data_IF_249582216327
#
_entry.id   IF_249582216327
#
_cell.length_a   1.000
_cell.length_b   1.000
_cell.length_c   1.000
_cell.angle_alpha   90.00
_cell.angle_beta   90.00
_cell.angle_gamma   90.00
#
_symmetry.space_group_name_H-M   'P 1'
#
loop_
_entity.id
_entity.type
_entity.pdbx_description
1 polymer ?
#
# COMPACT_ATOMS: atom_id res chain seq x y z
N UNK A 1 -26.44 18.69 32.09
CA UNK A 1 -26.19 17.70 31.96
C UNK A 1 -25.08 17.50 30.18
N UNK A 2 -24.07 16.61 31.16
CA UNK A 2 -22.86 16.65 30.14
C UNK A 2 -23.83 15.32 28.84
N UNK A 3 -23.60 15.87 27.73
CA UNK A 3 -23.90 15.07 26.41
C UNK A 3 -22.85 13.66 26.64
N UNK A 4 -23.32 12.41 26.74
CA UNK A 4 -22.69 11.16 27.25
C UNK A 4 -22.30 10.77 25.63
N UNK A 5 -21.65 11.76 24.39
CA UNK A 5 -21.53 11.24 23.23
C UNK A 5 -19.81 11.19 22.79
N UNK A 6 -18.85 12.16 23.68
CA UNK A 6 -17.87 11.31 23.31
C UNK A 6 -17.25 10.60 23.90
N UNK A 7 -17.18 9.31 23.53
CA UNK A 7 -16.57 8.22 23.87
C UNK A 7 -14.92 7.97 24.17
N UNK A 8 -13.93 9.04 23.00
CA UNK A 8 -12.84 9.05 23.57
C UNK A 8 -12.44 11.14 22.65
N UNK A 9 -11.89 11.50 23.20
CA UNK A 9 -11.40 13.01 23.03
C UNK A 9 -10.79 13.05 21.73
N UNK A 10 -9.63 12.17 21.60
CA UNK A 10 -8.89 12.26 20.45
C UNK A 10 -9.11 11.32 19.57
N UNK A 11 -10.24 10.53 19.27
CA UNK A 11 -11.09 10.31 17.86
C UNK A 11 -11.60 10.91 17.66
N UNK A 12 -11.77 10.79 15.89
CA UNK A 12 -12.68 11.94 15.17
C UNK A 12 -13.71 11.45 15.35
N UNK A 13 -15.11 11.72 15.62
CA UNK A 13 -16.47 11.43 15.30
C UNK A 13 -16.81 10.41 14.10
N UNK A 14 -15.49 10.62 13.22
CA UNK A 14 -16.03 9.21 11.79
C UNK A 14 -15.74 7.71 12.80
N UNK A 15 -14.49 8.13 13.70
CA UNK A 15 -13.65 6.50 13.82
C UNK A 15 -14.49 6.39 15.38
N UNK A 16 -15.28 7.22 16.07
CA UNK A 16 -16.13 6.53 17.17
C UNK A 16 -17.02 5.41 17.36
N UNK A 17 -17.78 5.56 16.60
CA UNK A 17 -18.68 4.26 16.23
C UNK A 17 -17.79 3.08 15.79
N UNK A 18 -16.81 2.77 15.17
CA UNK A 18 -16.07 1.56 14.32
C UNK A 18 -14.90 1.57 16.16
N UNK A 19 -14.70 1.98 16.58
CA UNK A 19 -13.92 2.30 18.04
C UNK A 19 -14.80 1.41 18.53
N UNK A 20 -16.28 1.97 19.42
CA UNK A 20 -17.12 1.39 19.93
C UNK A 20 -17.15 0.02 19.96
N UNK A 21 -17.69 -0.32 18.48
CA UNK A 21 -18.16 -1.91 17.78
C UNK A 21 -16.68 -2.59 18.29
N UNK A 22 -15.76 -2.02 18.30
CA UNK A 22 -14.28 -3.11 18.51
C UNK A 22 -14.36 -3.45 20.32
N UNK A 23 -15.14 -2.37 20.50
CA UNK A 23 -14.51 -2.63 22.36
C UNK A 23 -15.80 -3.25 22.96
N UNK A 24 -16.81 -2.85 22.34
CA UNK A 24 -18.20 -3.87 22.74
C UNK A 24 -17.83 -5.85 22.08
N UNK A 25 -17.23 -5.57 21.34
CA UNK A 25 -17.29 -7.34 20.44
C UNK A 25 -18.41 -7.90 20.39
N UNK A 26 -19.74 -7.13 20.14
CA UNK A 26 -21.03 -7.90 19.69
C UNK A 26 -20.80 -8.03 18.06
N UNK A 27 -20.19 -7.53 17.50
CA UNK A 27 -19.84 -7.81 16.27
C UNK A 27 -18.71 -8.83 15.69
N UNK A 28 -18.68 -9.20 14.89
CA UNK A 28 -17.71 -9.92 14.37
C UNK A 28 -16.65 -9.28 13.65
N UNK A 29 -15.57 -9.61 12.94
CA UNK A 29 -14.18 -9.07 12.93
C UNK A 29 -14.30 -8.43 11.45
N UNK A 30 -15.49 -9.12 10.76
CA UNK A 30 -16.21 -8.56 9.28
C UNK A 30 -16.92 -7.41 9.31
N UNK A 31 -17.68 -7.42 10.49
CA UNK A 31 -18.57 -6.43 10.55
C UNK A 31 -17.81 -4.83 11.14
N UNK A 32 -16.75 -5.71 11.88
CA UNK A 32 -16.10 -4.16 12.78
C UNK A 32 -15.36 -3.81 11.80
N UNK A 33 -14.70 -4.64 10.62
CA UNK A 33 -13.43 -4.01 9.43
C UNK A 33 -14.21 -3.26 8.73
N UNK A 34 -15.76 -3.49 8.57
CA UNK A 34 -16.68 -3.16 7.62
C UNK A 34 -17.21 -1.19 8.30
N UNK A 35 -17.09 -1.15 9.39
CA UNK A 35 -17.46 0.17 10.03
C UNK A 35 -16.16 1.00 9.63
N UNK A 36 -15.17 0.45 9.74
CA UNK A 36 -13.91 1.00 10.00
C UNK A 36 -13.90 1.38 8.31
N UNK A 37 -14.33 0.29 7.36
CA UNK A 37 -13.62 0.28 6.42
C UNK A 37 -14.83 2.01 5.97
N UNK A 38 -15.93 1.91 6.21
CA UNK A 38 -16.93 2.84 5.66
C UNK A 38 -16.56 4.54 6.43
N UNK A 39 -15.51 4.56 7.58
CA UNK A 39 -15.30 6.08 8.49
C UNK A 39 -14.14 5.80 7.06
N UNK A 40 -13.40 5.20 6.97
CA UNK A 40 -12.17 5.63 6.24
C UNK A 40 -12.89 6.21 5.20
N UNK A 41 -13.60 5.42 4.15
CA UNK A 41 -13.95 6.09 2.52
C UNK A 41 -14.45 7.58 3.21
N UNK A 42 -15.47 7.91 3.63
CA UNK A 42 -15.98 9.30 4.13
C UNK A 42 -14.79 9.71 4.13
N UNK A 43 -13.39 9.78 5.35
CA UNK A 43 -12.40 10.41 5.62
C UNK A 43 -11.81 10.90 4.16
N UNK A 44 -11.36 9.77 3.77
CA UNK A 44 -10.61 9.95 2.06
C UNK A 44 -11.84 10.93 1.33
N UNK A 45 -12.82 10.75 1.20
CA UNK A 45 -13.46 11.59 0.30
C UNK A 45 -13.72 12.69 0.64
N UNK A 46 -13.50 13.18 2.07
CA UNK A 46 -14.12 14.53 2.64
C UNK A 46 -12.51 15.43 1.89
N UNK A 47 -11.27 14.58 2.15
CA UNK A 47 -10.07 15.35 1.84
C UNK A 47 -9.93 15.31 0.39
N UNK A 48 -10.40 14.93 -0.48
CA UNK A 48 -10.84 14.90 -1.72
C UNK A 48 -9.57 14.65 -2.53
N UNK A 49 -9.38 15.10 -3.77
CA UNK A 49 -8.92 14.48 -5.32
C UNK A 49 -7.25 14.77 -5.06
N UNK A 50 -6.80 15.72 -4.89
CA UNK A 50 -5.76 16.47 -4.32
C UNK A 50 -4.72 14.96 -4.26
N UNK A 51 -4.48 14.52 -3.13
CA UNK A 51 -3.63 13.15 -2.83
C UNK A 51 -3.78 12.65 -4.41
N UNK A 52 -5.03 12.04 -5.08
CA UNK A 52 -5.01 11.30 -6.23
C UNK A 52 -3.92 11.85 -7.34
N UNK A 53 -4.16 13.05 -7.47
CA UNK A 53 -3.31 13.72 -8.42
C UNK A 53 -1.92 14.10 -8.33
N UNK A 54 -1.70 14.30 -7.12
CA UNK A 54 -0.29 14.66 -6.49
C UNK A 54 0.44 12.77 -6.88
N UNK A 55 -0.34 11.58 -5.97
CA UNK A 55 0.62 10.54 -6.18
C UNK A 55 0.55 10.12 -7.80
N UNK A 56 -0.09 10.60 -8.79
CA UNK A 56 -0.30 10.48 -9.95
C UNK A 56 0.95 10.74 -10.51
N UNK A 57 1.26 12.24 -10.42
CA UNK A 57 2.35 13.38 -10.84
C UNK A 57 3.97 12.71 -10.41
N UNK A 58 3.29 12.19 -8.95
CA UNK A 58 5.12 11.71 -8.53
C UNK A 58 4.88 10.12 -8.79
N UNK A 59 4.47 9.28 -9.10
CA UNK A 59 4.74 8.17 -10.14
C UNK A 59 5.06 7.93 -11.66
N UNK A 60 4.32 9.23 -11.92
CA UNK A 60 4.89 9.32 -13.19
C UNK A 60 6.40 10.01 -13.35
N UNK A 61 6.72 10.98 -12.61
CA UNK A 61 8.50 10.96 -12.16
C UNK A 61 9.20 10.02 -11.80
N UNK A 62 8.81 8.88 -10.94
CA UNK A 62 9.44 7.85 -10.65
C UNK A 62 9.34 6.97 -11.96
N UNK A 63 8.60 6.51 -12.54
CA UNK A 63 8.71 5.95 -13.74
C UNK A 63 9.32 6.42 -14.65
N UNK A 64 9.83 7.67 -14.75
CA UNK A 64 10.04 8.05 -16.01
C UNK A 64 11.74 8.20 -15.58
N UNK A 65 12.25 8.57 -14.24
CA UNK A 65 13.53 8.01 -13.40
C UNK A 65 13.67 6.47 -13.59
N UNK A 66 13.14 5.93 -13.73
CA UNK A 66 13.47 4.47 -13.66
C UNK A 66 13.43 4.20 -15.56
N UNK A 67 12.56 4.35 -16.35
CA UNK A 67 12.86 4.62 -17.26
C UNK A 67 14.52 4.94 -17.99
N UNK A 68 14.75 6.08 -17.58
CA UNK A 68 16.10 6.58 -18.45
C UNK A 68 16.94 6.42 -17.07
N UNK A 69 17.13 5.73 -16.51
CA UNK A 69 17.90 4.76 -15.90
C UNK A 69 18.30 3.76 -16.78
N UNK A 70 17.50 2.77 -17.59
CA UNK A 70 17.33 1.80 -18.25
C UNK A 70 18.01 0.68 -17.56
N UNK A 71 18.57 -0.49 -18.11
CA UNK A 71 19.56 -1.33 -17.16
C UNK A 71 20.97 -1.54 -16.96
N UNK A 72 21.05 -0.42 -17.03
CA UNK A 72 22.87 -0.16 -16.77
C UNK A 72 23.20 0.97 -16.22
N UNK A 73 22.10 2.13 -16.04
CA UNK A 73 22.29 3.27 -15.36
C UNK A 73 21.51 2.82 -14.07
N UNK A 74 22.40 4.48 -13.06
CA UNK A 74 22.30 4.29 -11.77
C UNK A 74 20.71 5.77 -12.01
N UNK A 75 19.68 5.15 -10.94
CA UNK A 75 19.08 6.15 -10.50
C UNK A 75 19.42 7.65 -9.77
N UNK A 76 19.51 8.52 -10.15
CA UNK A 76 19.59 9.40 -9.17
C UNK A 76 18.34 10.13 -8.69
N UNK A 77 18.62 9.26 -7.28
CA UNK A 77 17.47 9.21 -6.01
C UNK A 77 17.58 10.59 -5.82
N UNK A 78 18.57 11.22 -5.46
CA UNK A 78 18.49 12.85 -4.53
C UNK A 78 17.36 13.73 -5.42
N UNK A 79 18.05 13.77 -6.88
CA UNK A 79 17.52 14.34 -8.09
C UNK A 79 15.61 14.09 -7.84
N UNK A 80 15.24 12.72 -7.91
CA UNK A 80 13.79 12.29 -7.50
C UNK A 80 13.12 12.81 -6.18
N UNK A 81 13.60 12.52 -5.10
CA UNK A 81 12.95 13.12 -3.80
C UNK A 81 13.42 14.94 -4.42
N UNK A 82 14.15 15.78 -4.82
CA UNK A 82 13.99 17.35 -4.82
C UNK A 82 12.91 17.69 -5.77
N UNK A 83 12.51 16.34 -6.49
CA UNK A 83 11.60 16.64 -7.71
C UNK A 83 10.14 16.46 -7.11
N UNK A 84 9.66 15.63 -5.95
CA UNK A 84 8.80 15.08 -5.25
C UNK A 84 8.45 16.53 -4.40
N UNK A 85 9.20 17.13 -4.04
CA UNK A 85 9.26 18.00 -2.75
C UNK A 85 8.75 19.35 -3.69
N UNK A 86 9.30 19.78 -4.97
CA UNK A 86 8.78 20.48 -6.09
C UNK A 86 7.27 20.23 -6.67
N UNK A 87 6.57 19.24 -6.79
CA UNK A 87 5.81 18.75 -7.07
C UNK A 87 4.82 18.93 -5.93
N UNK A 88 4.82 18.66 -4.62
CA UNK A 88 4.10 18.85 -3.33
C UNK A 88 4.27 20.46 -3.40
N UNK A 89 5.40 21.00 -3.57
CA UNK A 89 5.17 22.46 -3.67
C UNK A 89 3.98 23.44 -4.84
N UNK A 90 3.84 22.99 -5.66
CA UNK A 90 3.54 23.74 -7.19
C UNK A 90 2.02 23.33 -6.89
N UNK A 91 1.65 22.22 -5.85
CA UNK A 91 0.15 21.61 -6.06
C UNK A 91 -0.49 22.48 -5.29
N UNK A 92 -1.88 23.37 -5.64
CA UNK A 92 -2.49 24.33 -4.80
C UNK A 92 -3.39 23.44 -4.11
N UNK A 93 -3.41 23.68 -2.45
CA UNK A 93 -4.45 22.82 -1.61
C UNK A 93 -3.84 22.55 -0.24
N UNK A 94 -4.37 21.77 0.79
CA UNK A 94 -4.45 21.79 1.63
C UNK A 94 -2.77 20.93 2.24
N UNK A 95 -1.96 21.98 3.48
CA UNK A 95 -0.76 21.64 3.36
C UNK A 95 -0.20 20.17 4.00
N UNK A 96 -1.50 20.03 4.67
CA UNK A 96 -1.23 18.49 5.70
C UNK A 96 -1.40 17.62 4.41
N UNK A 97 -2.14 17.74 3.72
CA UNK A 97 -2.44 16.51 2.70
C UNK A 97 -1.33 16.27 1.62
N UNK A 98 -0.85 17.45 1.13
CA UNK A 98 0.76 17.50 0.12
C UNK A 98 1.71 16.82 0.99
N UNK A 99 2.22 17.30 2.36
CA UNK A 99 2.76 16.76 2.99
C UNK A 99 2.39 14.54 3.61
N UNK A 100 1.26 14.55 3.80
CA UNK A 100 1.36 12.88 3.92
C UNK A 100 1.20 12.29 2.45
N UNK A 101 0.71 12.97 1.36
CA UNK A 101 0.97 12.44 0.13
C UNK A 101 2.38 12.06 -0.15
N UNK A 102 3.48 13.19 -0.29
CA UNK A 102 4.62 13.39 -0.23
C UNK A 102 5.02 12.43 0.73
N UNK A 103 5.28 12.54 1.40
CA UNK A 103 5.96 11.18 2.99
C UNK A 103 5.49 9.95 2.30
N UNK A 104 4.37 9.22 1.78
CA UNK A 104 3.64 8.53 1.05
C UNK A 104 5.00 7.61 -0.31
N UNK A 105 4.98 9.13 -0.88
CA UNK A 105 6.10 9.10 -2.23
C UNK A 105 7.17 8.94 -2.06
N UNK A 106 7.91 9.50 -1.32
CA UNK A 106 9.37 9.20 -0.64
C UNK A 106 9.34 7.73 -0.15
N UNK A 107 8.14 7.21 0.74
CA UNK A 107 8.17 5.85 1.56
C UNK A 107 8.49 5.21 0.38
N UNK A 108 7.68 4.88 -0.64
CA UNK A 108 7.66 4.33 -2.13
C UNK A 108 9.04 4.30 -2.94
N UNK A 109 9.49 4.93 -2.93
CA UNK A 109 10.80 5.37 -3.42
C UNK A 109 11.91 4.73 -3.10
N UNK A 110 11.85 4.92 -1.33
CA UNK A 110 12.32 4.26 -0.48
C UNK A 110 12.59 2.46 -0.55
N UNK A 111 11.35 2.33 -0.81
CA UNK A 111 11.39 0.57 -0.76
C UNK A 111 11.96 -0.07 -2.01
N UNK A 112 11.71 1.13 -3.29
CA UNK A 112 12.58 0.42 -4.42
C UNK A 112 13.66 0.82 -4.52
N UNK A 113 14.27 1.81 -3.88
CA UNK A 113 15.74 2.51 -4.19
C UNK A 113 16.70 0.87 -3.01
N UNK A 114 15.77 0.44 -2.06
CA UNK A 114 16.25 -0.84 -1.30
C UNK A 114 15.89 -2.10 -1.48
N UNK A 115 15.21 -2.53 -2.94
CA UNK A 115 15.18 -3.64 -3.62
C UNK A 115 13.95 -4.24 -2.65
N UNK A 116 12.96 -3.53 -1.98
CA UNK A 116 11.09 -3.89 -1.53
C UNK A 116 10.81 -3.91 -2.60
N UNK A 117 9.87 -5.06 -2.57
CA UNK A 117 8.34 -5.47 -3.58
C UNK A 117 7.51 -4.57 -3.08
N UNK A 118 6.99 -3.87 -4.05
CA UNK A 118 5.97 -3.22 -4.16
C UNK A 118 4.41 -3.79 -4.75
N UNK A 119 3.68 -4.09 -4.16
CA UNK A 119 2.31 -5.14 -4.19
C UNK A 119 1.11 -3.12 -4.70
N UNK A 120 1.86 -3.11 -5.99
CA UNK A 120 0.75 -2.48 -6.92
C UNK A 120 1.10 -2.63 -8.39
N UNK A 121 0.28 -2.24 -9.09
CA UNK A 121 0.38 -2.63 -10.68
C UNK A 121 1.55 -1.06 -11.08
N UNK A 122 1.27 0.10 -10.59
CA UNK A 122 2.38 0.95 -11.09
C UNK A 122 2.54 2.14 -9.76
N UNK A 123 3.43 2.86 -9.85
CA UNK A 123 4.34 3.63 -8.82
C UNK A 123 2.91 4.37 -8.20
N UNK A 124 2.67 5.25 -9.23
CA UNK A 124 0.63 5.80 -8.74
C UNK A 124 0.66 5.77 -7.90
N UNK A 125 -0.42 4.28 -8.07
CA UNK A 125 -0.93 3.71 -7.48
C UNK A 125 -0.61 3.17 -5.94
N UNK A 126 0.45 2.63 -5.60
CA UNK A 126 1.69 1.94 -4.86
C UNK A 126 1.39 3.95 -3.81
N UNK A 127 2.04 4.84 -4.47
CA UNK A 127 2.08 6.07 -3.56
C UNK A 127 0.67 6.09 -3.17
N UNK A 128 -0.38 6.20 -3.91
CA UNK A 128 -1.73 6.21 -3.17
C UNK A 128 -2.34 5.08 -2.54
N UNK A 129 -1.92 4.04 -2.62
CA UNK A 129 -1.99 2.93 -1.66
C UNK A 129 -1.63 3.15 -0.01
N UNK A 130 -0.18 3.46 -0.31
CA UNK A 130 0.54 3.92 1.00
C UNK A 130 -0.09 5.53 1.35
N UNK A 131 -0.61 6.39 0.98
CA UNK A 131 -1.10 7.44 1.85
C UNK A 131 -2.34 7.16 2.02
N UNK A 132 -3.76 6.43 1.63
CA UNK A 132 -4.60 6.04 2.00
C UNK A 132 -4.39 5.06 3.54
N UNK A 133 -3.05 4.83 3.52
CA UNK A 133 -3.15 3.48 4.99
C UNK A 133 -2.15 4.59 5.74
N UNK A 134 -1.33 5.38 5.57
CA UNK A 134 -1.30 6.44 6.77
C UNK A 134 -2.44 7.44 7.30
N UNK A 135 -3.26 7.67 6.10
CA UNK A 135 -4.54 8.05 6.85
C UNK A 135 -5.44 7.40 7.73
N UNK A 136 -5.62 6.46 7.83
CA UNK A 136 -6.21 4.94 8.17
C UNK A 136 -5.41 4.95 9.86
N UNK A 137 -4.16 4.97 9.75
CA UNK A 137 -3.37 4.89 10.94
C UNK A 137 -3.41 6.07 11.87
N UNK A 138 -3.24 7.10 11.02
CA UNK A 138 -3.16 8.54 11.68
C UNK A 138 -4.23 9.23 12.38
N UNK A 139 -5.49 8.45 11.37
CA UNK A 139 -6.63 9.01 11.88
C UNK A 139 -7.51 7.86 12.86
N UNK A 140 -6.98 6.76 13.04
CA UNK A 140 -7.72 5.54 13.82
C UNK A 140 -6.61 5.27 14.61
N UNK A 141 -5.80 3.96 14.10
CA UNK A 141 -5.12 3.06 14.81
C UNK A 141 -4.55 3.77 15.90
N UNK A 142 -3.72 4.99 15.28
CA UNK A 142 -2.33 5.91 16.33
C UNK A 142 -3.52 6.50 17.63
N UNK A 143 -4.32 6.89 16.99
CA UNK A 143 -5.81 7.31 17.86
C UNK A 143 -6.10 6.91 18.49
N UNK A 144 -6.17 5.58 18.95
CA UNK A 144 -6.51 4.73 20.38
C UNK A 144 -5.44 5.08 21.01
N UNK A 145 -6.15 5.12 22.33
CA UNK A 145 -5.19 5.75 23.59
C UNK A 145 -4.50 4.64 23.61
N UNK A 146 -3.44 4.48 25.03
CA UNK A 146 -2.66 3.65 25.39
C UNK A 146 -2.98 3.38 26.52
N UNK A 147 -4.12 3.09 27.42
CA UNK A 147 -5.05 3.59 28.75
C UNK A 147 -5.22 1.48 29.15
N UNK A 148 -5.42 1.17 30.00
CA UNK A 148 -5.41 -0.23 30.61
C UNK A 148 -7.06 -0.58 30.76
N UNK A 149 -7.87 0.51 30.60
CA UNK A 149 -9.41 0.50 30.64
C UNK A 149 -9.46 0.91 28.83
N UNK A 150 -10.57 0.20 28.20
CA UNK A 150 -11.21 0.64 27.20
C UNK A 150 -12.74 1.06 27.48
N UNK A 151 -13.31 1.42 26.54
CA UNK A 151 -14.38 1.40 26.26
C UNK A 151 -15.02 -0.01 26.54
N UNK A 152 -16.55 -0.14 27.14
CA UNK A 152 -16.96 -1.32 27.78
C UNK A 152 -16.45 -2.19 28.47
N UNK A 153 -15.15 -1.79 29.09
CA UNK A 153 -14.32 -2.45 30.03
C UNK A 153 -13.26 -3.21 29.63
N UNK A 154 -13.35 -3.47 28.49
CA UNK A 154 -11.82 -4.44 28.01
C UNK A 154 -10.62 -3.84 27.62
N UNK A 155 -9.96 -4.94 27.85
CA UNK A 155 -7.94 -4.39 28.39
C UNK A 155 -7.60 -4.23 26.96
N UNK A 156 -6.71 -3.50 26.75
CA UNK A 156 -5.77 -2.95 25.72
C UNK A 156 -5.00 -4.34 24.63
N UNK A 157 -4.80 -5.65 25.33
CA UNK A 157 -4.63 -6.92 25.06
C UNK A 157 -5.54 -7.36 24.06
N UNK A 158 -6.82 -7.11 24.30
CA UNK A 158 -8.10 -8.04 23.74
C UNK A 158 -8.46 -6.78 22.36
N UNK A 159 -8.37 -5.56 22.79
CA UNK A 159 -8.59 -4.25 21.68
C UNK A 159 -7.61 -4.62 20.44
N UNK A 160 -6.45 -4.61 21.35
CA UNK A 160 -5.10 -4.97 20.25
C UNK A 160 -5.21 -6.11 18.55
N UNK A 161 -5.60 -7.17 19.72
CA UNK A 161 -5.99 -8.60 18.66
C UNK A 161 -6.66 -8.14 17.87
N UNK A 162 -8.22 -7.56 18.11
CA UNK A 162 -9.19 -7.22 17.24
C UNK A 162 -9.00 -6.47 16.06
N UNK A 163 -8.08 -5.29 16.32
CA UNK A 163 -7.31 -4.35 15.58
C UNK A 163 -6.16 -5.31 14.57
N UNK A 164 -5.88 -6.02 15.02
CA UNK A 164 -5.02 -6.87 14.00
C UNK A 164 -5.92 -7.77 13.20
N UNK A 165 -7.02 -8.55 13.55
CA UNK A 165 -8.03 -9.52 13.12
C UNK A 165 -8.46 -8.89 11.80
N UNK A 166 -8.56 -7.27 11.88
CA UNK A 166 -9.13 -6.60 11.07
C UNK A 166 -8.30 -6.02 9.75
N UNK A 167 -7.18 -5.71 10.27
CA UNK A 167 -6.29 -5.34 9.24
C UNK A 167 -6.13 -5.74 8.03
N UNK A 168 -6.28 -7.13 7.60
CA UNK A 168 -6.63 -7.60 6.54
C UNK A 168 -7.35 -7.46 5.19
N UNK A 169 -8.38 -6.62 5.93
CA UNK A 169 -9.46 -6.91 4.81
C UNK A 169 -9.88 -5.00 4.98
N UNK A 170 -9.31 -4.03 5.93
CA UNK A 170 -8.62 -2.82 5.17
C UNK A 170 -8.11 -2.77 4.18
N UNK A 171 -6.78 -3.06 4.30
CA UNK A 171 -5.74 -3.14 3.69
C UNK A 171 -6.33 -4.07 2.05
N UNK A 172 -7.16 -4.67 1.75
CA UNK A 172 -7.70 -5.40 0.85
C UNK A 172 -8.64 -3.97 -0.04
N UNK A 173 -9.58 -3.45 1.21
CA UNK A 173 -10.55 -2.53 0.49
C UNK A 173 -9.56 -1.18 0.23
N UNK A 174 -8.35 -0.45 0.71
CA UNK A 174 -7.46 0.34 0.44
C UNK A 174 -6.68 -0.45 -0.74
N UNK A 175 -6.45 -1.36 -1.04
CA UNK A 175 -5.94 -1.58 -2.35
C UNK A 175 -6.95 -1.63 -3.62
N UNK A 176 -8.42 -2.06 -3.35
CA UNK A 176 -9.22 -1.50 -4.24
C UNK A 176 -9.80 -0.40 -4.53
N UNK A 177 -9.51 0.35 -4.06
CA UNK A 177 -9.58 1.96 -3.73
C UNK A 177 -8.55 2.51 -4.61
N UNK A 178 -7.41 2.43 -4.37
CA UNK A 178 -5.85 2.37 -4.67
C UNK A 178 -6.11 2.71 -6.30
N UNK A 179 -6.48 1.39 -6.56
CA UNK A 179 -6.42 1.28 -8.28
C UNK A 179 -7.49 1.78 -8.84
N UNK A 180 -8.78 1.61 -8.38
CA UNK A 180 -9.72 2.57 -9.00
C UNK A 180 -9.76 4.19 -9.39
N UNK A 181 -9.22 4.46 -7.95
CA UNK A 181 -9.26 5.76 -8.04
C UNK A 181 -8.14 6.90 -8.20
N UNK A 182 -6.96 5.82 -9.03
CA UNK A 182 -5.78 5.80 -9.31
C UNK A 182 -6.05 5.56 -11.66
N UNK A 183 -6.95 4.94 -11.65
CA UNK A 183 -7.89 4.65 -12.82
C UNK A 183 -8.62 5.95 -13.03
N UNK A 184 -9.64 6.37 -11.97
CA UNK A 184 -10.30 7.80 -12.05
C UNK A 184 -9.68 9.23 -12.28
N UNK A 185 -8.65 8.88 -11.09
CA UNK A 185 -8.09 10.23 -10.54
C UNK A 185 -8.76 11.16 -9.81
N UNK A 186 -9.35 10.06 -8.86
CA UNK A 186 -10.68 10.99 -8.21
C UNK A 186 -10.83 9.70 -6.92
N UNK A 187 -11.26 9.78 -6.04
CA UNK A 187 -12.01 9.87 -4.70
C UNK A 187 -13.64 9.64 -4.63
N UNK A 188 -14.07 10.68 -5.68
CA UNK A 188 -15.62 11.00 -5.37
C UNK A 188 -16.45 9.28 -5.62
N UNK A 189 -16.12 8.47 -6.23
CA UNK A 189 -16.54 7.19 -6.39
C UNK A 189 -15.99 5.98 -5.88
N UNK A 190 -15.45 6.26 -4.60
CA UNK A 190 -14.85 5.41 -4.25
C UNK A 190 -16.33 4.21 -3.39
N UNK A 191 -16.35 2.90 -3.71
CA UNK A 191 -17.24 2.12 -3.16
C UNK A 191 -17.14 1.10 -1.88
N UNK A 192 -17.49 0.57 -1.27
CA UNK A 192 -17.36 0.01 -0.33
C UNK A 192 -16.99 -1.81 -1.25
N UNK A 193 -15.86 -2.35 -0.56
CA UNK A 193 -16.05 -3.80 -1.32
C UNK A 193 -17.05 -4.72 -0.73
N UNK A 194 -17.82 -5.35 -1.32
CA UNK A 194 -18.41 -6.49 -1.26
C UNK A 194 -17.68 -6.85 -0.01
N UNK A 195 -18.64 -7.16 1.03
CA UNK A 195 -19.06 -7.69 1.79
C UNK A 195 -18.55 -9.47 1.38
N UNK A 196 -17.10 -9.59 2.56
CA UNK A 196 -16.63 -11.25 2.26
C UNK A 196 -18.05 -12.03 3.17
N UNK A 197 -18.21 -13.12 2.54
CA UNK A 197 -19.70 -14.29 2.90
C UNK A 197 -18.50 -14.78 3.61
N UNK A 198 -19.08 -14.59 5.49
CA UNK A 198 -18.80 -15.63 5.83
C UNK A 198 -19.20 -16.83 5.90
N UNK A 199 -18.80 -17.71 4.32
CA UNK A 199 -19.30 -19.00 4.19
C UNK A 199 -19.54 -20.08 5.48
N UNK A 200 -20.98 -19.96 6.01
CA UNK A 200 -20.93 -20.93 7.22
C UNK A 200 -20.74 -22.33 6.44
N UNK A 201 -20.08 -23.13 6.90
CA UNK A 201 -19.56 -24.49 6.59
C UNK A 201 -20.59 -25.31 6.26
N UNK A 202 -21.57 -24.89 4.97
CA UNK A 202 -22.14 -26.18 4.28
C UNK A 202 -20.80 -27.16 4.39
N UNK A 203 -21.61 -28.11 5.10
CA UNK A 203 -21.26 -29.72 4.96
C UNK A 203 -21.53 -30.22 3.32
N UNK A 204 -20.49 -29.86 2.45
CA UNK A 204 -20.95 -30.60 1.10
C UNK A 204 -19.18 -31.20 0.56
N UNK A 205 -19.09 -32.29 0.87
CA UNK A 205 -18.19 -33.16 -0.19
C UNK A 205 -18.48 -32.87 -1.70
N UNK A 206 -17.48 -33.13 -2.59
CA UNK A 206 -17.24 -33.75 -3.93
C UNK A 206 -18.10 -32.80 -4.35
N UNK A 207 -17.82 -32.03 -5.24
CA UNK A 207 -17.28 -31.85 -7.29
C UNK A 207 -16.96 -30.31 -7.64
N UNK A 208 -16.02 -31.01 -8.99
CA UNK A 208 -16.06 -30.05 -9.58
C UNK A 208 -14.06 -29.97 -9.91
N UNK A 209 -13.37 -30.62 -10.40
CA UNK A 209 -12.64 -30.56 -11.77
C UNK A 209 -13.41 -29.51 -12.76
N UNK A 210 -12.26 -28.40 -13.02
CA UNK A 210 -12.64 -27.79 -14.27
C UNK A 210 -12.29 -26.53 -14.63
N UNK A 211 -11.49 -26.01 -16.01
CA UNK A 211 -11.64 -24.90 -16.42
C UNK A 211 -9.79 -23.56 -15.71
N UNK A 212 -8.98 -24.28 -16.25
CA UNK A 212 -7.84 -23.43 -17.04
C UNK A 212 -8.21 -21.67 -17.28
N UNK A 213 -7.71 -20.86 -17.08
CA UNK A 213 -6.74 -20.17 -17.96
C UNK A 213 -6.37 -18.27 -17.35
N UNK A 214 -5.19 -18.33 -17.65
CA UNK A 214 -4.40 -17.34 -18.20
C UNK A 214 -4.33 -15.66 -17.81
N UNK A 215 -2.62 -15.35 -17.57
CA UNK A 215 -1.49 -14.44 -17.55
C UNK A 215 -2.05 -13.10 -16.75
N UNK A 216 -1.48 -12.12 -16.51
CA UNK A 216 -0.18 -11.94 -16.81
C UNK A 216 0.08 -11.12 -15.89
N UNK A 217 1.25 -11.06 -15.29
CA UNK A 217 2.47 -10.53 -14.79
C UNK A 217 3.81 -10.88 -14.04
N UNK A 218 4.72 -11.07 -15.41
CA UNK A 218 5.68 -11.59 -14.84
C UNK A 218 6.76 -10.95 -16.08
N UNK A 219 7.29 -9.45 -15.74
CA UNK A 219 8.40 -8.39 -16.04
C UNK A 219 9.17 -7.51 -14.93
N UNK A 220 8.83 -7.79 -13.95
CA UNK A 220 10.08 -6.89 -12.94
C UNK A 220 10.70 -7.96 -11.74
N UNK A 221 10.61 -9.55 -12.56
CA UNK A 221 11.71 -10.52 -11.79
C UNK A 221 12.64 -10.91 -12.48
N UNK A 222 12.73 -10.17 -14.16
CA UNK A 222 14.16 -10.54 -14.52
C UNK A 222 15.18 -9.90 -14.76
N UNK A 223 15.33 -8.63 -13.98
CA UNK A 223 16.97 -7.88 -13.66
C UNK A 223 17.61 -8.11 -12.48
N UNK A 224 16.99 -9.13 -11.38
CA UNK A 224 17.45 -9.42 -10.04
C UNK A 224 18.24 -10.37 -9.55
N UNK A 225 18.39 -11.41 -10.80
CA UNK A 225 19.37 -12.19 -10.10
C UNK A 225 20.39 -12.81 -12.12
N UNK A 226 21.42 -12.22 -11.39
CA UNK A 226 22.81 -12.60 -11.91
C UNK A 226 22.99 -13.86 -10.94
N UNK A 227 22.91 -14.90 -11.58
CA UNK A 227 23.74 -16.08 -10.92
C UNK A 227 24.36 -16.89 -12.39
N UNK A 228 25.53 -17.18 -12.43
CA UNK A 228 26.34 -17.96 -13.49
C UNK A 228 25.84 -19.38 -12.38
N UNK A 229 25.86 -20.18 -13.24
CA UNK A 229 26.94 -21.27 -14.19
C UNK A 229 26.81 -22.24 -14.79
N UNK A 230 27.00 -22.76 -16.25
CA UNK A 230 27.52 -23.95 -16.61
C UNK A 230 26.75 -25.27 -16.74
N UNK A 231 26.64 -25.78 -17.58
CA UNK A 231 27.12 -26.72 -18.45
C UNK A 231 26.78 -26.97 -20.10
N UNK A 232 27.90 -26.81 -20.33
CA UNK A 232 29.00 -27.78 -21.51
C UNK A 232 27.60 -28.36 -22.64
N UNK A 233 28.41 -27.87 -23.98
CA UNK A 233 28.70 -28.40 -24.47
C UNK A 233 29.43 -27.64 -26.24
N UNK A 234 30.80 -27.98 -26.46
CA UNK A 234 31.54 -27.97 -27.55
C UNK A 234 31.72 -26.98 -28.32
N UNK A 235 32.89 -26.49 -28.82
CA UNK A 235 33.24 -26.10 -30.24
C UNK A 235 33.76 -25.11 -30.15
N UNK A 236 35.35 -25.70 -30.50
CA UNK A 236 36.64 -24.87 -30.54
C UNK A 236 37.61 -24.63 -29.64
N UNK A 237 38.56 -24.94 -29.43
CA UNK A 237 40.00 -24.80 -29.30
C UNK A 237 40.45 -24.46 -30.59
N UNK A 238 41.23 -23.16 -30.89
CA UNK A 238 42.18 -23.34 -31.55
C UNK A 238 42.98 -21.84 -31.61
N UNK A 239 44.17 -21.32 -31.05
CA UNK A 239 45.17 -20.63 -31.07
C UNK A 239 44.98 -19.34 -30.73
N UNK A 240 45.75 -18.72 -29.95
CA UNK A 240 46.64 -17.90 -30.27
C UNK A 240 47.68 -17.49 -29.40
N UNK A 241 48.43 -18.79 -28.44
CA UNK A 241 49.46 -18.18 -27.73
C UNK A 241 51.23 -18.45 -28.44
N UNK A 242 51.05 -17.46 -28.96
CA UNK A 242 52.53 -17.13 -29.82
C UNK A 242 52.69 -16.02 -29.19
N UNK A 243 52.98 -15.34 -28.14
CA UNK A 243 54.20 -14.21 -27.80
C UNK A 243 54.99 -14.41 -26.48
N UNK A 244 55.71 -15.59 -26.84
CA UNK A 244 57.30 -15.57 -26.28
C UNK A 244 57.54 -14.50 -25.33
N UNK A 245 58.11 -14.34 -24.34
CA UNK A 245 59.12 -14.73 -23.31
C UNK A 245 60.25 -13.54 -23.86
N UNK A 246 60.57 -12.69 -23.00
CA UNK A 246 61.53 -11.95 -22.64
C UNK A 246 62.82 -11.52 -23.52
N UNK A 247 63.99 -10.53 -22.78
CA UNK A 247 63.59 -9.63 -21.87
C UNK A 247 64.57 -8.58 -22.19
N UNK A 248 64.51 -7.62 -21.12
CA UNK A 248 66.25 -6.85 -20.56
C UNK A 248 65.30 -6.08 -19.45
#
# INVERSE_FOLDING_TARGET
MPDGDIVHSRLTRLYQKPYQSLCEGKADSHECAGYVIEALKRDIMRKGDLPAKLAKRMGESLEQALNDAGESGTVNWAALSVEFDRLAQRTNGSHYLKELTLHAGKSVFRDLRYGREIEADNASEAIFKRYMYQVYKSGFKERIPLTSEHYAGIDEVTLAGRIEEIQSDIKAAISTWAKKANADESVANLKQPPRRKVNKAEDREEDLLSAHNHNNCRKIDKLLQGEESVELSQITTHNLKEYLSSPL
#
